data_IF_310185519946
#
_entry.id   IF_310185519946
#
_cell.length_a   1.000
_cell.length_b   1.000
_cell.length_c   1.000
_cell.angle_alpha   90.00
_cell.angle_beta   90.00
_cell.angle_gamma   90.00
#
_symmetry.space_group_name_H-M   'P 1'
#
loop_
_entity.id
_entity.type
_entity.pdbx_description
1 polymer ?
#
# COMPACT_ATOMS: atom_id res chain seq x y z
N UNK A 1 0.96 -9.62 -12.68
CA UNK A 1 -0.30 -10.63 -12.80
C UNK A 1 -1.22 -9.98 -13.57
N UNK A 2 -1.86 -8.78 -13.39
CA UNK A 2 -2.67 -8.21 -14.06
C UNK A 2 -1.98 -7.74 -15.18
N UNK A 3 -0.62 -7.25 -15.23
CA UNK A 3 -0.28 -6.74 -16.70
C UNK A 3 0.04 -7.87 -17.52
N UNK A 4 -0.21 -8.66 -17.20
CA UNK A 4 -0.07 -10.33 -18.57
C UNK A 4 -1.20 -10.57 -18.21
N UNK A 5 -2.38 -10.79 -17.82
CA UNK A 5 -3.36 -10.72 -18.22
C UNK A 5 -3.88 -10.08 -19.49
N UNK A 6 -3.55 -8.59 -19.17
CA UNK A 6 -4.17 -6.94 -20.27
C UNK A 6 -3.46 -7.81 -21.64
N UNK A 7 -1.89 -8.45 -21.46
CA UNK A 7 -1.46 -8.26 -22.23
C UNK A 7 -1.50 -9.81 -23.02
N UNK A 8 -2.23 -10.71 -22.41
CA UNK A 8 -3.34 -11.88 -23.29
C UNK A 8 -4.52 -11.42 -24.24
N UNK A 9 -5.35 -10.47 -23.34
CA UNK A 9 -6.50 -9.73 -24.09
C UNK A 9 -6.02 -8.78 -25.43
N UNK A 10 -4.79 -8.36 -25.76
CA UNK A 10 -4.12 -7.36 -26.57
C UNK A 10 -4.28 -5.94 -26.16
N UNK A 11 -4.33 -5.82 -24.77
CA UNK A 11 -4.73 -4.44 -24.01
C UNK A 11 -3.29 -4.18 -23.48
N UNK A 12 -3.12 -2.81 -23.83
CA UNK A 12 -2.18 -2.09 -23.99
C UNK A 12 -2.56 -0.95 -22.76
N UNK A 13 -1.76 -1.54 -21.41
CA UNK A 13 -2.13 -0.72 -20.22
C UNK A 13 -0.25 0.19 -19.94
N UNK A 14 -0.35 1.40 -20.37
CA UNK A 14 0.48 2.09 -20.46
C UNK A 14 1.20 2.59 -18.61
N UNK A 15 1.76 2.77 -18.50
CA UNK A 15 2.10 3.91 -17.18
C UNK A 15 1.35 3.68 -15.81
N UNK A 16 0.79 2.31 -15.75
CA UNK A 16 0.61 2.15 -14.56
C UNK A 16 1.26 2.61 -13.06
N UNK A 17 0.69 4.12 -12.55
CA UNK A 17 1.32 4.40 -11.57
C UNK A 17 0.76 3.13 -10.20
N UNK A 18 1.22 3.28 -9.31
CA UNK A 18 1.13 2.26 -8.14
C UNK A 18 1.62 2.99 -6.92
N UNK A 19 0.70 2.57 -5.47
CA UNK A 19 1.55 2.89 -4.45
C UNK A 19 1.60 1.85 -3.61
N UNK A 20 2.70 1.23 -3.30
CA UNK A 20 2.80 -0.38 -2.36
C UNK A 20 2.06 -0.03 -0.85
N UNK A 21 1.26 -0.85 -0.30
CA UNK A 21 0.78 0.09 0.91
C UNK A 21 1.85 -0.36 1.99
N UNK A 22 2.53 -1.54 1.87
CA UNK A 22 3.58 -2.03 2.34
C UNK A 22 4.81 -0.68 2.39
N UNK A 23 5.16 0.06 1.27
CA UNK A 23 5.82 1.58 1.41
C UNK A 23 4.92 2.27 2.20
N UNK A 24 4.20 3.16 2.14
CA UNK A 24 3.66 3.54 3.03
C UNK A 24 3.17 3.24 4.74
N UNK A 25 3.55 1.81 4.89
CA UNK A 25 3.60 1.83 6.24
C UNK A 25 5.02 1.50 6.87
N UNK A 26 6.05 1.44 6.15
CA UNK A 26 7.79 1.78 6.42
C UNK A 26 7.91 2.68 6.40
N UNK A 27 6.95 3.72 5.86
CA UNK A 27 6.93 5.29 6.35
C UNK A 27 6.47 5.83 7.75
N UNK A 28 5.11 5.11 7.81
CA UNK A 28 4.48 5.42 8.94
C UNK A 28 4.85 4.66 10.41
N UNK A 29 5.61 3.70 9.94
CA UNK A 29 5.67 2.67 10.93
C UNK A 29 7.07 1.75 11.05
N UNK A 30 8.53 2.63 10.66
CA UNK A 30 9.31 1.87 10.46
C UNK A 30 9.79 0.44 10.70
N UNK A 31 9.62 0.40 11.76
CA UNK A 31 9.81 -0.98 13.48
C UNK A 31 9.20 -1.71 12.60
N UNK A 32 8.10 -1.94 12.37
CA UNK A 32 7.33 -3.22 11.64
C UNK A 32 7.66 -3.87 11.25
N UNK A 33 8.56 -5.10 11.21
CA UNK A 33 8.73 -5.74 10.29
C UNK A 33 8.17 -7.39 10.11
N UNK A 34 7.00 -7.26 10.53
CA UNK A 34 5.76 -8.18 9.99
C UNK A 34 5.38 -8.02 8.66
N UNK A 35 5.45 -8.66 7.80
CA UNK A 35 5.04 -8.72 6.15
C UNK A 35 3.52 -9.63 6.34
N UNK A 36 2.21 -9.24 7.08
CA UNK A 36 1.56 -9.98 7.35
C UNK A 36 -0.40 -8.83 7.32
N UNK A 37 -0.77 -8.97 5.77
CA UNK A 37 -1.86 -8.15 6.18
C UNK A 37 -2.80 -7.90 7.36
N UNK A 38 -2.80 -9.15 7.98
CA UNK A 38 -3.84 -9.03 9.26
C UNK A 38 -3.12 -8.37 10.01
N UNK A 39 -2.27 -8.48 10.67
CA UNK A 39 -1.60 -8.15 11.52
C UNK A 39 -1.43 -6.72 11.18
N UNK A 40 -1.47 -5.79 9.92
CA UNK A 40 -1.58 -4.88 10.09
C UNK A 40 -2.69 -4.28 9.81
N UNK A 41 -3.69 -4.76 9.34
CA UNK A 41 -4.79 -4.05 9.83
C UNK A 41 -5.22 -4.36 10.93
N UNK A 42 -4.88 -5.42 12.23
CA UNK A 42 -5.28 -4.52 13.79
C UNK A 42 -4.20 -3.90 14.43
N UNK A 43 -2.96 -4.11 13.81
CA UNK A 43 -2.33 -2.91 14.38
C UNK A 43 -2.59 -1.22 14.22
N UNK A 44 -3.11 -1.28 12.82
CA UNK A 44 -3.85 0.06 12.45
C UNK A 44 -5.26 0.10 12.77
N UNK A 45 -5.68 -0.59 13.28
CA UNK A 45 -7.26 -0.83 14.00
C UNK A 45 -8.46 -1.10 12.81
N UNK A 46 -8.10 -1.26 11.47
CA UNK A 46 -8.81 -1.67 10.21
C UNK A 46 -9.60 -2.75 10.28
N UNK A 47 -10.53 -2.61 9.25
CA UNK A 47 -11.31 -3.55 8.95
C UNK A 47 -10.58 -4.61 8.81
N UNK A 48 -10.93 -6.16 9.08
CA UNK A 48 -10.47 -7.26 8.44
C UNK A 48 -11.32 -8.01 7.62
N UNK A 49 -11.31 -8.59 6.37
CA UNK A 49 -12.45 -9.13 6.01
C UNK A 49 -11.72 -10.70 5.44
N UNK A 50 -12.80 -12.07 4.99
CA UNK A 50 -12.22 -13.13 5.14
C UNK A 50 -10.94 -13.01 4.06
N UNK A 51 -9.71 -13.66 5.05
CA UNK A 51 -8.59 -13.68 3.96
C UNK A 51 -8.49 -14.94 3.51
N UNK A 52 -7.46 -14.78 2.48
CA UNK A 52 -7.32 -15.85 1.89
C UNK A 52 -8.36 -15.51 0.37
N UNK A 53 -8.90 -14.76 0.07
CA UNK A 53 -9.97 -14.91 -0.56
C UNK A 53 -9.74 -13.42 -1.66
N UNK A 54 -9.43 -13.06 -2.95
CA UNK A 54 -9.17 -11.98 -3.45
C UNK A 54 -9.35 -10.92 -3.30
N UNK A 55 -11.28 -10.77 -3.19
CA UNK A 55 -12.13 -9.88 -3.04
C UNK A 55 -11.88 -9.81 -1.02
N UNK A 56 -11.55 -10.65 -0.41
CA UNK A 56 -11.38 -10.10 1.19
C UNK A 56 -10.43 -9.38 1.28
N UNK A 57 -8.88 -10.29 0.59
CA UNK A 57 -7.44 -8.88 0.46
C UNK A 57 -7.70 -7.75 0.23
N UNK A 58 -8.31 -7.61 -1.38
CA UNK A 58 -8.71 -6.24 -1.63
C UNK A 58 -9.54 -5.16 -0.40
N UNK A 59 -10.46 -5.71 -0.17
CA UNK A 59 -11.20 -5.08 1.17
C UNK A 59 -10.27 -4.88 2.07
N UNK A 60 -9.56 -6.06 2.67
CA UNK A 60 -8.78 -5.27 4.00
C UNK A 60 -7.72 -4.52 3.76
N UNK A 61 -7.24 -4.76 2.50
CA UNK A 61 -6.33 -3.45 2.17
C UNK A 61 -6.87 -2.26 1.68
N UNK A 62 -7.87 -1.97 1.37
CA UNK A 62 -8.31 -0.43 0.99
C UNK A 62 -8.93 -0.39 1.90
N UNK A 63 -9.51 -0.87 3.39
CA UNK A 63 -9.83 -0.45 4.33
C UNK A 63 -8.48 -0.02 5.38
N UNK A 64 -7.31 -0.65 5.21
CA UNK A 64 -5.71 -0.05 5.54
C UNK A 64 -5.64 0.76 5.10
N UNK A 65 -5.14 0.78 4.00
CA UNK A 65 -4.81 1.97 2.82
C UNK A 65 -5.10 3.16 3.21
N UNK A 66 -6.91 3.46 3.51
CA UNK A 66 -7.79 4.87 4.02
C UNK A 66 -6.89 5.07 5.39
N UNK A 67 -7.18 4.10 6.21
CA UNK A 67 -6.34 4.62 7.63
C UNK A 67 -5.00 4.95 7.53
N UNK A 68 -3.82 4.66 6.33
CA UNK A 68 -2.70 4.73 6.48
C UNK A 68 -2.71 6.39 5.73
N UNK A 69 -3.60 6.33 4.63
CA UNK A 69 -3.72 7.92 4.11
C UNK A 69 -4.37 8.76 5.26
N UNK A 70 -5.43 8.67 6.10
CA UNK A 70 -5.57 9.37 6.90
C UNK A 70 -4.48 10.19 8.28
N UNK A 71 -3.64 9.02 8.44
CA UNK A 71 -2.55 8.89 9.45
C UNK A 71 -1.56 9.94 8.95
N UNK A 72 -1.40 9.56 7.76
CA UNK A 72 0.01 10.35 6.33
C UNK A 72 -0.60 11.69 6.50
N UNK A 73 -1.71 12.10 6.32
CA UNK A 73 -2.56 13.17 6.44
C UNK A 73 -2.37 14.24 7.75
N UNK A 74 -2.01 13.32 9.29
CA UNK A 74 -2.17 13.66 10.33
C UNK A 74 -1.06 13.82 11.07
N UNK A 75 -0.09 13.58 9.95
CA UNK A 75 1.56 13.73 10.28
C UNK A 75 1.96 14.86 9.13
N UNK A 76 0.89 15.26 8.96
CA UNK A 76 1.09 16.75 8.04
C UNK A 76 1.32 16.75 6.63
N UNK A 77 1.31 15.59 6.22
CA UNK A 77 1.64 15.77 4.35
C UNK A 77 0.44 15.45 3.97
N UNK A 78 -0.23 16.65 2.75
CA UNK A 78 -1.38 16.91 1.97
C UNK A 78 -1.60 16.63 0.83
N UNK A 79 -0.41 15.88 0.51
CA UNK A 79 -0.63 16.38 -1.24
C UNK A 79 -0.22 14.79 -1.57
N UNK A 80 -0.53 14.76 -2.80
CA UNK A 80 -0.02 13.68 -3.95
C UNK A 80 1.44 13.25 -4.12
N UNK A 81 2.25 14.34 -3.99
CA UNK A 81 3.70 14.54 -4.09
C UNK A 81 4.05 14.29 -3.26
N UNK A 82 3.85 14.42 -2.05
CA UNK A 82 4.05 14.04 -0.68
C UNK A 82 4.12 12.74 -0.52
N UNK A 83 3.12 11.82 -0.54
CA UNK A 83 2.92 10.57 -1.18
C UNK A 83 3.78 9.92 -2.10
N UNK A 84 3.37 10.09 -2.98
CA UNK A 84 4.64 9.59 -4.10
C UNK A 84 5.95 9.44 -3.33
N UNK A 85 6.92 10.49 -2.76
CA UNK A 85 8.14 10.30 -2.04
C UNK A 85 8.45 10.24 -0.83
N UNK A 86 7.14 9.62 -0.03
CA UNK A 86 7.45 8.76 0.95
C UNK A 86 7.39 7.07 0.45
N UNK A 87 6.45 6.96 -0.42
CA UNK A 87 6.29 5.29 -1.43
C UNK A 87 7.29 5.16 -2.34
N UNK A 88 8.25 6.00 -2.31
CA UNK A 88 9.30 5.87 -3.69
C UNK A 88 10.39 4.76 -2.77
N UNK A 89 10.68 3.95 -3.20
CA UNK A 89 11.18 2.55 -2.46
C UNK A 89 12.45 2.80 -2.64
N UNK A 90 12.64 3.21 -3.87
CA UNK A 90 14.11 3.97 -4.52
C UNK A 90 15.28 4.65 -2.54
N UNK A 91 14.40 5.24 -2.05
CA UNK A 91 15.00 6.09 -1.27
C UNK A 91 15.18 5.35 -0.23
N UNK A 92 14.74 4.40 0.53
CA UNK A 92 15.06 3.33 1.62
C UNK A 92 16.73 2.85 1.13
N UNK A 93 17.27 2.52 -0.38
CA UNK A 93 18.51 1.90 -0.53
C UNK A 93 19.86 2.74 -0.37
N UNK A 94 19.12 4.06 -0.18
CA UNK A 94 20.14 5.08 0.42
C UNK A 94 20.88 5.28 1.27
N UNK A 95 19.84 4.39 2.14
CA UNK A 95 20.11 5.14 3.99
C UNK A 95 21.17 3.85 4.82
N UNK A 96 22.25 3.12 3.86
CA UNK A 96 22.61 2.28 4.56
C UNK A 96 24.61 2.67 4.50
#
# INVERSE_FOLDING_TARGET
MLKSELKREKLALKKLFTIDTLDLIGYIAPSYDMRDLERYAMAFGTRIYDRHSAVGDALTTAYLFAELLQQFKDRGHSTWGELIMATDSQMRSMQF
#
